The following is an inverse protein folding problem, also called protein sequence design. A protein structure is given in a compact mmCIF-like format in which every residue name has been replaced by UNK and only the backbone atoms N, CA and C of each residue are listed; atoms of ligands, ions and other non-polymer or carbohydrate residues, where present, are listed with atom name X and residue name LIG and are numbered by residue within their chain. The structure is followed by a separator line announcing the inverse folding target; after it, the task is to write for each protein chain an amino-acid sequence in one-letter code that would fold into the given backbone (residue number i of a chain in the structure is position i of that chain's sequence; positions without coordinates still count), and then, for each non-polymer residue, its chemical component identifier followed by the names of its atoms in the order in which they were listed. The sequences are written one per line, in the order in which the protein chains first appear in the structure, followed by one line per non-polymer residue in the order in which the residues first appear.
data_IF_770427117099
#
_entry.id   IF_770427117099
#
_cell.length_a   1.000
_cell.length_b   1.000
_cell.length_c   1.000
_cell.angle_alpha   90.00
_cell.angle_beta   90.00
_cell.angle_gamma   90.00
#
_symmetry.space_group_name_H-M   'P 1'
#
loop_
_entity.id
_entity.type
_entity.pdbx_description
1 polymer ?
#
# COMPACT_ATOMS: atom_id res chain seq x y z
N UNK A 1 1.45 5.48 46.30
CA UNK A 1 0.99 5.70 45.31
C UNK A 1 -0.76 4.82 45.24
N UNK A 2 -1.80 5.73 45.35
CA UNK A 2 -2.74 5.59 46.00
C UNK A 2 -3.86 4.71 44.51
N UNK A 3 -4.25 3.64 44.63
CA UNK A 3 -5.09 3.19 43.83
C UNK A 3 -6.00 3.90 42.86
N UNK A 4 -6.60 4.70 43.77
CA UNK A 4 -7.71 5.34 43.03
C UNK A 4 -6.89 6.27 41.92
N UNK A 5 -5.63 7.02 42.29
CA UNK A 5 -4.96 7.65 41.38
C UNK A 5 -4.82 6.92 39.98
N UNK A 6 -4.66 5.58 40.09
CA UNK A 6 -3.79 4.57 39.16
C UNK A 6 -4.71 4.24 38.25
N UNK A 7 -6.56 4.34 38.71
CA UNK A 7 -7.14 3.85 38.16
C UNK A 7 -7.69 5.10 37.10
N UNK A 8 -7.85 6.13 37.87
CA UNK A 8 -8.12 7.64 37.01
C UNK A 8 -6.95 7.97 35.94
N UNK A 9 -5.67 7.61 36.10
CA UNK A 9 -4.82 7.55 35.20
C UNK A 9 -5.07 6.69 34.25
N UNK A 10 -5.19 5.81 34.45
CA UNK A 10 -5.71 4.48 33.20
C UNK A 10 -6.66 4.73 32.62
N UNK A 11 -7.93 5.09 33.20
CA UNK A 11 -9.43 5.68 32.57
C UNK A 11 -8.86 6.32 31.62
N UNK A 12 -8.29 7.57 31.60
CA UNK A 12 -8.00 8.82 31.30
C UNK A 12 -7.18 8.09 29.93
N UNK A 13 -6.14 7.13 30.21
CA UNK A 13 -5.55 6.58 28.79
C UNK A 13 -6.38 5.66 27.73
N UNK A 14 -7.46 5.05 28.62
CA UNK A 14 -8.38 4.13 27.44
C UNK A 14 -9.29 4.88 26.72
N UNK A 15 -9.64 6.45 27.46
CA UNK A 15 -10.37 7.65 26.81
C UNK A 15 -10.08 8.19 25.40
N UNK A 16 -8.72 8.51 25.85
CA UNK A 16 -7.72 9.33 24.73
C UNK A 16 -7.42 8.49 23.99
N UNK A 17 -7.31 7.12 24.48
CA UNK A 17 -6.81 6.34 22.35
C UNK A 17 -7.78 5.84 22.27
N UNK A 18 -9.27 5.43 22.74
CA UNK A 18 -10.63 4.97 22.19
C UNK A 18 -10.85 6.56 21.11
N UNK A 19 -10.77 7.76 21.72
CA UNK A 19 -10.72 9.05 21.10
C UNK A 19 -10.34 9.32 19.35
N UNK A 20 -8.71 8.48 19.30
CA UNK A 20 -8.01 8.54 18.54
C UNK A 20 -8.75 8.02 17.35
N UNK A 21 -9.28 6.33 18.02
CA UNK A 21 -9.73 5.53 17.01
C UNK A 21 -11.14 6.00 16.70
N UNK A 22 -12.06 6.76 16.99
CA UNK A 22 -13.25 7.14 16.74
C UNK A 22 -13.28 8.56 15.73
N UNK A 23 -11.70 8.91 15.91
CA UNK A 23 -11.38 10.23 14.78
C UNK A 23 -11.30 9.67 13.32
N UNK A 24 -10.12 8.07 13.61
CA UNK A 24 -10.05 7.72 12.01
C UNK A 24 -11.11 6.84 11.65
N UNK A 25 -12.02 6.63 12.39
CA UNK A 25 -13.19 5.62 11.64
C UNK A 25 -14.04 6.97 10.68
N UNK A 26 -14.47 8.23 11.05
CA UNK A 26 -14.75 9.10 9.96
C UNK A 26 -14.15 9.80 9.01
N UNK A 27 -12.71 9.33 8.70
CA UNK A 27 -11.51 9.62 7.86
C UNK A 27 -11.88 8.91 6.61
N UNK A 28 -11.93 9.25 5.20
CA UNK A 28 -12.00 8.80 4.00
C UNK A 28 -11.18 7.22 4.15
N UNK A 29 -11.58 6.05 3.72
CA UNK A 29 -10.60 4.91 3.14
C UNK A 29 -9.74 5.57 2.40
N UNK A 30 -8.66 5.07 2.57
CA UNK A 30 -7.05 5.76 1.86
C UNK A 30 -7.01 3.87 1.44
N UNK A 31 -7.91 3.42 0.47
CA UNK A 31 -7.10 1.89 0.39
C UNK A 31 -7.87 1.80 -1.65
N UNK A 32 -6.91 1.12 -2.31
CA UNK A 32 -7.22 1.08 -3.62
C UNK A 32 -8.11 -0.35 -3.83
N UNK A 33 -9.33 -0.56 -4.57
CA UNK A 33 -9.80 -1.64 -4.11
C UNK A 33 -9.53 -2.23 -5.42
N UNK A 34 -8.89 -3.14 -5.82
CA UNK A 34 -8.30 -4.33 -6.67
C UNK A 34 -9.72 -5.42 -6.80
N UNK A 35 -10.04 -6.00 -8.11
CA UNK A 35 -9.71 -5.41 -9.44
C UNK A 35 -10.09 -4.18 -9.62
N UNK A 36 -11.10 -4.13 -9.23
CA UNK A 36 -12.12 -2.67 -9.56
C UNK A 36 -11.45 -1.09 -9.63
N UNK A 37 -10.38 -1.11 -9.14
CA UNK A 37 -9.21 -0.08 -9.04
C UNK A 37 -7.90 -0.39 -9.25
N UNK A 38 -7.18 0.34 -10.34
CA UNK A 38 -5.98 0.04 -10.08
C UNK A 38 -5.03 1.50 -9.96
N UNK A 39 -3.58 0.88 -9.37
CA UNK A 39 -2.98 1.93 -9.61
C UNK A 39 -2.27 2.25 -10.52
N UNK A 40 -1.34 3.88 -10.65
CA UNK A 40 -0.78 3.74 -11.75
C UNK A 40 0.95 3.10 -11.34
N UNK A 41 1.78 2.26 -12.14
CA UNK A 41 2.96 1.65 -11.80
C UNK A 41 3.79 3.04 -12.31
N UNK A 42 4.90 2.97 -11.47
CA UNK A 42 6.02 3.97 -11.75
C UNK A 42 6.33 3.00 -12.82
N UNK A 43 6.79 4.77 -13.86
CA UNK A 43 7.76 3.70 -15.50
C UNK A 43 9.25 3.32 -15.22
N UNK A 44 9.40 3.51 -13.66
CA UNK A 44 10.67 2.30 -13.57
C UNK A 44 10.16 1.06 -12.98
N UNK A 45 9.37 0.45 -13.10
CA UNK A 45 8.56 -0.39 -12.32
C UNK A 45 9.11 -2.10 -12.86
N UNK A 46 9.53 -2.82 -12.26
CA UNK A 46 10.25 -4.02 -12.87
C UNK A 46 9.08 -5.29 -13.20
N UNK A 47 7.96 -5.15 -13.90
CA UNK A 47 6.89 -6.06 -14.36
C UNK A 47 7.81 -7.41 -14.52
N UNK A 48 6.61 -8.18 -15.81
CA UNK A 48 7.09 -9.51 -16.31
C UNK A 48 8.02 -8.63 -17.37
N UNK A 49 9.44 -9.48 -17.68
CA UNK A 49 10.02 -9.86 -18.58
C UNK A 49 9.49 -9.70 -20.31
N UNK A 50 9.27 -8.71 -21.10
CA UNK A 50 9.28 -8.86 -22.41
C UNK A 50 10.26 -8.71 -23.51
N UNK A 51 10.02 -9.62 -24.32
CA UNK A 51 11.22 -9.19 -25.33
C UNK A 51 10.61 -7.98 -25.87
N UNK A 52 11.63 -7.37 -26.84
CA UNK A 52 11.36 -6.40 -27.90
C UNK A 52 11.33 -6.64 -29.05
N UNK A 53 10.28 -6.17 -29.44
CA UNK A 53 10.00 -6.64 -30.94
C UNK A 53 9.93 -5.53 -31.90
N UNK A 54 10.35 -6.59 -33.56
CA UNK A 54 10.63 -5.61 -34.02
C UNK A 54 8.84 -5.30 -35.07
N UNK A 55 8.97 -3.60 -35.12
CA UNK A 55 7.64 -3.67 -35.74
C UNK A 55 7.00 -3.61 -37.05
N UNK A 56 8.06 -4.20 -38.18
CA UNK A 56 7.83 -4.64 -39.69
C UNK A 56 7.67 -5.92 -39.70
N UNK A 57 8.18 -7.21 -38.16
CA UNK A 57 7.62 -8.55 -38.63
C UNK A 57 7.10 -9.54 -37.52
N UNK A 58 6.99 -8.43 -36.68
CA UNK A 58 6.44 -9.22 -35.40
C UNK A 58 7.11 -10.08 -34.34
N UNK A 59 8.85 -10.52 -35.11
CA UNK A 59 9.22 -11.27 -34.16
C UNK A 59 10.64 -10.69 -33.19
N UNK A 60 11.00 -11.47 -32.67
CA UNK A 60 11.55 -10.63 -31.12
C UNK A 60 12.92 -10.35 -31.62
N UNK A 61 13.59 -9.12 -30.73
CA UNK A 61 14.99 -8.80 -31.57
C UNK A 61 15.98 -9.64 -30.44
N UNK A 62 15.73 -10.64 -30.42
CA UNK A 62 17.13 -11.51 -30.15
C UNK A 62 18.27 -11.83 -30.73
N UNK A 63 19.11 -11.63 -30.62
CA UNK A 63 20.04 -12.06 -31.64
C UNK A 63 21.15 -13.10 -31.05
N UNK A 64 20.88 -14.13 -29.96
CA UNK A 64 21.34 -15.17 -29.26
C UNK A 64 22.92 -14.26 -28.78
N UNK A 65 23.04 -13.52 -28.60
CA UNK A 65 24.58 -12.84 -27.46
C UNK A 65 25.21 -14.01 -26.45
N UNK A 66 23.83 -14.66 -26.27
CA UNK A 66 24.89 -15.57 -24.63
C UNK A 66 25.70 -16.49 -25.48
N UNK A 67 27.18 -16.74 -25.39
CA UNK A 67 27.94 -17.18 -25.42
C UNK A 67 28.58 -17.27 -23.86
#
# INVERSE_FOLDING_TARGET
MGMIKDIVEGGWSLIAGMWVTIRRIYRPVVTVQYPRKYLEMSPAYRGHIEFEQFPETGSHNCVACGT
#
